data_IF_976411556445
#
_entry.id   IF_976411556445
#
_cell.length_a   1.000
_cell.length_b   1.000
_cell.length_c   1.000
_cell.angle_alpha   90.00
_cell.angle_beta   90.00
_cell.angle_gamma   90.00
#
_symmetry.space_group_name_H-M   'P 1'
#
loop_
_entity.id
_entity.type
_entity.pdbx_description
1 polymer ?
#
# COMPACT_ATOMS: atom_id res chain seq x y z
N UNK A 1 -2.15 11.08 -4.17
CA UNK A 1 -3.22 12.08 -3.14
C UNK A 1 -3.54 11.59 -1.56
N UNK A 2 -3.35 12.62 -0.64
CA UNK A 2 -3.13 11.98 0.84
C UNK A 2 -4.41 12.62 0.40
N UNK A 3 -5.55 11.28 1.44
CA UNK A 3 -6.87 11.36 1.43
C UNK A 3 -6.87 11.32 3.46
N UNK A 4 -6.45 11.01 4.09
CA UNK A 4 -6.73 10.97 5.70
C UNK A 4 -5.23 11.30 6.40
N UNK A 5 -5.09 11.53 7.09
CA UNK A 5 -3.86 11.65 7.56
C UNK A 5 -3.63 12.05 9.25
N UNK A 6 -3.98 11.57 9.89
CA UNK A 6 -4.38 11.14 12.14
C UNK A 6 -3.06 11.51 12.41
N UNK A 7 -2.85 12.47 13.67
CA UNK A 7 -1.88 12.85 13.90
C UNK A 7 -0.68 13.34 13.65
N UNK A 8 -0.66 13.53 12.40
CA UNK A 8 0.58 13.29 11.33
C UNK A 8 1.59 12.07 11.15
N UNK A 9 1.11 11.33 10.83
CA UNK A 9 1.06 10.31 10.95
C UNK A 9 2.38 10.18 9.80
N UNK A 10 2.04 10.93 8.55
CA UNK A 10 2.64 10.72 7.19
C UNK A 10 3.37 11.87 6.90
N UNK A 11 4.61 12.26 7.18
CA UNK A 11 5.89 11.39 6.21
C UNK A 11 6.54 10.90 8.20
N UNK A 12 6.81 9.77 7.92
CA UNK A 12 7.27 8.86 8.68
C UNK A 12 7.99 9.57 9.09
N UNK A 13 8.12 9.21 10.37
CA UNK A 13 9.66 9.94 11.58
C UNK A 13 10.98 8.74 11.12
N UNK A 14 11.94 9.54 11.45
CA UNK A 14 13.60 8.85 11.24
C UNK A 14 13.26 8.24 12.20
N UNK A 15 12.54 8.06 13.32
CA UNK A 15 12.60 7.02 14.31
C UNK A 15 12.57 6.03 14.29
N UNK A 16 11.05 5.55 13.12
CA UNK A 16 10.68 4.82 12.29
C UNK A 16 11.93 3.22 11.76
N UNK A 17 12.61 2.55 12.76
CA UNK A 17 13.69 1.37 12.23
C UNK A 17 12.64 -0.16 11.42
N UNK A 18 11.70 -0.44 12.04
CA UNK A 18 11.25 -1.82 11.63
C UNK A 18 9.92 -1.50 10.57
N UNK A 19 9.82 -1.42 9.39
CA UNK A 19 8.06 -1.55 8.67
C UNK A 19 7.78 -2.70 8.09
N UNK A 20 6.75 -2.79 8.93
CA UNK A 20 5.49 -4.05 8.23
C UNK A 20 4.89 -3.51 6.79
N UNK A 21 5.76 -4.38 5.53
CA UNK A 21 5.20 -3.72 4.63
C UNK A 21 4.04 -5.17 3.81
N UNK A 22 2.97 -4.82 4.09
CA UNK A 22 1.80 -5.83 3.91
C UNK A 22 1.22 -5.30 2.36
N UNK A 23 1.14 -6.66 1.76
CA UNK A 23 -0.30 -6.96 0.51
C UNK A 23 1.39 -7.31 -1.17
N UNK A 24 0.83 -7.70 -1.46
CA UNK A 24 1.57 -8.18 -2.42
C UNK A 24 1.61 -7.42 -3.73
N UNK A 25 1.18 -6.22 -3.90
CA UNK A 25 0.94 -4.71 -4.74
C UNK A 25 2.07 -4.30 -4.46
N UNK A 26 2.53 -4.05 -3.10
CA UNK A 26 3.85 -3.65 -2.82
C UNK A 26 5.08 -4.47 -3.38
N UNK A 27 5.09 -5.13 -4.17
CA UNK A 27 6.07 -6.11 -4.80
C UNK A 27 5.60 -6.30 -6.08
N UNK A 28 4.67 -5.46 -6.87
CA UNK A 28 4.27 -5.92 -8.14
C UNK A 28 4.75 -4.88 -9.36
N UNK A 29 5.33 -5.35 -9.61
CA UNK A 29 5.88 -4.16 -10.93
C UNK A 29 4.91 -3.73 -11.99
N UNK A 30 4.45 -5.15 -12.50
CA UNK A 30 3.33 -4.98 -13.33
C UNK A 30 2.09 -4.22 -13.19
N UNK A 31 1.26 -4.22 -11.56
CA UNK A 31 0.59 -3.71 -11.07
C UNK A 31 0.79 -1.98 -11.16
N UNK A 32 1.65 -1.52 -10.38
CA UNK A 32 2.58 -0.77 -10.42
C UNK A 32 2.38 0.61 -10.93
N UNK A 33 3.29 -0.46 -12.34
CA UNK A 33 3.24 0.01 -13.73
C UNK A 33 2.03 0.38 -14.19
N UNK A 34 1.13 -0.23 -14.40
CA UNK A 34 -0.63 0.24 -14.89
C UNK A 34 -0.48 -0.64 -15.89
N UNK A 35 -2.36 -0.69 -16.46
CA UNK A 35 -2.58 -1.60 -17.93
C UNK A 35 -2.30 -0.71 -18.79
N UNK A 36 -2.18 0.34 -18.81
CA UNK A 36 -1.90 1.31 -19.91
C UNK A 36 -0.88 2.36 -20.29
N UNK A 37 0.51 1.17 -19.84
CA UNK A 37 1.94 1.69 -19.93
C UNK A 37 2.64 1.15 -20.77
N UNK A 38 3.09 1.97 -21.93
CA UNK A 38 4.45 1.65 -22.88
C UNK A 38 5.47 0.92 -22.10
N UNK A 39 5.68 1.53 -21.03
CA UNK A 39 7.17 1.46 -20.08
C UNK A 39 7.46 -0.30 -19.73
N UNK A 40 8.74 -0.44 -20.14
CA UNK A 40 9.43 -1.43 -19.38
C UNK A 40 9.09 -2.11 -18.44
N UNK A 41 8.44 -3.09 -18.16
CA UNK A 41 8.14 -3.31 -16.62
C UNK A 41 9.27 -3.79 -16.12
N UNK A 42 10.89 -4.23 -16.84
CA UNK A 42 11.84 -4.73 -15.39
C UNK A 42 12.28 -3.92 -14.82
N UNK A 43 12.22 -2.22 -15.68
CA UNK A 43 12.72 -1.10 -15.03
C UNK A 43 11.90 -0.28 -14.24
N UNK A 44 10.44 -1.18 -13.84
CA UNK A 44 10.03 -0.47 -12.44
C UNK A 44 10.32 -0.91 -11.27
N UNK A 45 10.15 0.38 -10.30
CA UNK A 45 11.11 0.05 -9.05
C UNK A 45 10.11 -0.08 -8.11
N UNK A 46 9.68 -1.22 -7.60
CA UNK A 46 8.50 -1.23 -6.74
C UNK A 46 8.86 -0.69 -4.92
N UNK A 47 7.98 -0.99 -4.33
CA UNK A 47 7.92 0.27 -3.20
C UNK A 47 8.88 -0.68 -2.05
N UNK A 48 8.94 -2.21 -2.57
CA UNK A 48 9.52 -2.74 -1.44
C UNK A 48 11.24 -2.83 -2.23
N UNK A 49 11.47 -2.32 -3.09
CA UNK A 49 12.66 -2.29 -3.50
C UNK A 49 13.20 -0.48 -3.10
N UNK A 50 12.75 0.51 -3.02
CA UNK A 50 13.11 1.27 -2.78
C UNK A 50 13.26 2.14 -1.53
N UNK A 51 11.98 1.08 -0.90
CA UNK A 51 12.44 1.49 0.66
C UNK A 51 13.97 0.77 1.05
N UNK A 52 14.16 -0.54 0.52
CA UNK A 52 15.13 -1.25 1.20
C UNK A 52 16.29 -0.42 0.62
N UNK A 53 16.31 -0.14 -0.99
CA UNK A 53 17.13 0.96 -1.00
C UNK A 53 17.63 2.39 -0.55
N UNK A 54 17.00 2.37 0.57
CA UNK A 54 17.40 3.06 1.69
C UNK A 54 17.13 2.99 2.78
N UNK A 55 17.63 1.81 3.72
CA UNK A 55 17.90 1.45 4.43
C UNK A 55 16.64 1.05 5.25
N UNK A 56 15.96 0.93 4.94
CA UNK A 56 14.58 0.62 6.19
C UNK A 56 14.26 -0.76 5.85
N UNK A 57 13.77 -1.06 7.49
CA UNK A 57 14.38 -2.78 7.99
C UNK A 57 12.59 -3.12 7.62
N UNK A 58 13.12 -3.91 6.53
CA UNK A 58 11.33 -4.11 6.45
C UNK A 58 11.15 -5.66 6.27
N UNK A 59 10.34 -5.92 7.18
CA UNK A 59 9.55 -6.96 7.25
C UNK A 59 8.07 -7.18 6.74
N UNK A 60 7.83 -8.16 5.36
CA UNK A 60 7.36 -8.19 4.51
C UNK A 60 6.57 -9.66 4.72
N UNK A 61 5.31 -9.38 4.25
CA UNK A 61 4.55 -10.67 4.03
C UNK A 61 3.22 -10.39 2.90
N UNK A 62 2.74 -10.75 2.30
CA UNK A 62 1.54 -10.55 1.07
C UNK A 62 0.07 -10.75 1.87
N UNK A 63 -0.12 -11.01 2.55
CA UNK A 63 -1.53 -11.54 4.07
C UNK A 63 -2.76 -11.19 3.27
N UNK A 64 -2.45 -11.14 2.23
CA UNK A 64 -3.82 -10.70 0.52
C UNK A 64 -3.17 -11.92 -0.69
N UNK A 65 -4.36 -12.84 -0.94
CA UNK A 65 -4.22 -12.93 -2.52
C UNK A 65 -5.27 -12.46 -2.69
N UNK A 66 -4.47 -11.74 -4.12
CA UNK A 66 -5.19 -10.50 -4.66
C UNK A 66 -6.47 -11.74 -5.86
N UNK A 67 -5.82 -12.69 -6.54
CA UNK A 67 -6.68 -13.53 -7.10
C UNK A 67 -7.56 -14.59 -6.56
N UNK A 68 -7.58 -15.08 -5.47
CA UNK A 68 -8.58 -15.81 -4.69
C UNK A 68 -9.32 -14.85 -3.93
N UNK A 69 -8.79 -13.71 -3.50
CA UNK A 69 -9.81 -12.59 -2.89
C UNK A 69 -9.59 -12.88 -1.57
N UNK A 70 -9.05 -13.48 -0.90
CA UNK A 70 -9.04 -13.78 0.32
C UNK A 70 -7.47 -13.63 1.24
N UNK A 71 -8.16 -13.36 2.77
CA UNK A 71 -6.59 -13.44 3.23
C UNK A 71 -5.73 -14.31 3.60
N UNK A 72 -4.67 -14.71 3.28
CA UNK A 72 -3.18 -15.74 3.47
C UNK A 72 -2.58 -15.44 4.95
N UNK A 73 -2.31 -16.56 5.74
CA UNK A 73 -1.39 -16.28 6.47
C UNK A 73 -1.90 -15.34 7.64
N UNK A 74 -2.78 -15.41 8.24
CA UNK A 74 -3.29 -13.92 8.91
C UNK A 74 -1.94 -14.03 10.12
N UNK A 75 -2.15 -15.25 10.76
CA UNK A 75 -1.62 -15.02 12.17
C UNK A 75 0.13 -14.55 11.50
N UNK A 76 0.54 -15.19 10.88
CA UNK A 76 1.97 -14.72 10.65
C UNK A 76 1.85 -13.10 10.12
N UNK A 77 1.15 -12.55 9.52
CA UNK A 77 0.47 -11.44 8.64
C UNK A 77 1.23 -9.82 10.39
N UNK A 78 -0.17 -10.74 11.17
CA UNK A 78 0.04 -10.00 12.30
C UNK A 78 0.80 -9.90 13.51
N UNK A 79 1.91 -11.33 13.07
CA UNK A 79 3.33 -11.29 13.87
C UNK A 79 3.78 -10.65 13.48
N UNK A 80 4.06 -10.21 12.02
CA UNK A 80 5.12 -9.28 11.26
C UNK A 80 4.76 -7.69 11.63
N UNK A 81 3.08 -7.50 11.59
CA UNK A 81 2.95 -6.38 12.60
C UNK A 81 3.23 -5.82 13.74
N UNK A 82 2.68 -6.53 14.60
CA UNK A 82 3.26 -6.46 15.81
C UNK A 82 4.76 -6.51 16.30
N UNK A 83 5.99 -7.13 15.25
CA UNK A 83 7.37 -7.09 15.76
C UNK A 83 8.07 -5.60 14.80
N UNK A 84 6.99 -4.90 14.00
CA UNK A 84 7.53 -3.93 13.55
C UNK A 84 6.69 -2.00 14.32
N UNK A 85 7.46 -1.41 14.09
CA UNK A 85 7.01 -0.10 14.33
C UNK A 85 5.83 0.66 13.74
N UNK A 86 5.86 0.43 12.68
CA UNK A 86 5.02 1.02 11.69
C UNK A 86 4.35 -0.22 10.73
N UNK A 87 3.13 0.15 10.25
CA UNK A 87 2.43 -1.26 9.46
C UNK A 87 1.86 -0.21 8.08
N UNK A 88 2.43 -0.57 7.36
CA UNK A 88 2.30 -0.29 5.62
C UNK A 88 1.34 -0.91 4.76
N UNK A 89 0.26 -1.31 4.72
CA UNK A 89 -0.51 -1.81 4.06
C UNK A 89 -0.75 -1.35 2.46
N UNK A 90 -0.48 -1.97 1.37
CA UNK A 90 -0.27 -1.78 0.02
C UNK A 90 -1.65 -3.14 -0.83
N UNK A 91 -3.13 -2.16 -0.67
CA UNK A 91 -4.35 -2.80 -0.75
C UNK A 91 -5.06 -2.08 -2.31
N UNK A 92 -5.48 -2.52 -2.85
CA UNK A 92 -6.47 -2.11 -3.80
C UNK A 92 -6.72 -3.00 -4.87
N UNK A 93 -6.79 -2.30 -6.62
CA UNK A 93 -6.70 -3.67 -6.93
C UNK A 93 -5.50 -3.77 -8.48
N UNK A 94 -6.10 -5.01 -9.09
CA UNK A 94 -4.76 -5.12 -9.85
C UNK A 94 -4.76 -4.59 -10.97
N UNK A 95 -3.90 -3.81 -12.04
CA UNK A 95 -3.67 -3.25 -13.02
C UNK A 95 -4.48 -3.84 -14.32
N UNK A 96 -4.53 -5.15 -14.40
CA UNK A 96 -5.75 -6.07 -15.30
C UNK A 96 -7.29 -5.62 -14.77
N UNK A 97 -7.39 -5.46 -13.99
CA UNK A 97 -9.04 -5.14 -13.17
C UNK A 97 -9.68 -3.85 -13.63
N UNK A 98 -8.98 -2.96 -14.44
CA UNK A 98 -9.07 -1.14 -14.59
C UNK A 98 -8.60 -1.28 -15.86
N UNK A 99 -9.43 -0.15 -16.89
CA UNK A 99 -9.09 0.09 -18.09
C UNK A 99 -10.31 -0.37 -19.39
N UNK A 100 -9.64 -0.18 -20.33
CA UNK A 100 -10.86 -0.67 -21.62
C UNK A 100 -11.11 -2.05 -21.55
N UNK A 101 -12.14 -2.47 -21.71
CA UNK A 101 -12.98 -3.37 -21.46
C UNK A 101 -12.76 -4.17 -20.03
N UNK A 102 -12.51 -3.50 -19.07
CA UNK A 102 -12.28 -3.90 -17.74
C UNK A 102 -13.29 -3.07 -16.61
N UNK A 103 -14.94 -2.97 -17.33
CA UNK A 103 -15.96 -2.60 -16.47
C UNK A 103 -16.39 -3.40 -15.39
N UNK A 104 -16.43 -2.48 -14.16
CA UNK A 104 -16.68 -3.12 -12.91
C UNK A 104 -18.55 -2.58 -12.48
N UNK A 105 -19.49 -3.44 -12.40
CA UNK A 105 -20.07 -2.92 -11.74
C UNK A 105 -20.54 -2.70 -10.31
N UNK A 106 -19.58 -3.28 -9.43
CA UNK A 106 -19.27 -2.76 -8.03
C UNK A 106 -17.94 -2.46 -7.94
N UNK A 107 -17.75 -1.27 -7.76
CA UNK A 107 -16.06 -0.08 -7.36
C UNK A 107 -15.28 -0.85 -6.01
N UNK A 108 -16.53 -1.48 -4.70
CA UNK A 108 -15.84 -1.45 -3.78
C UNK A 108 -14.91 -2.68 -3.52
N UNK A 109 -13.57 -2.02 -2.94
CA UNK A 109 -12.66 -3.20 -2.59
C UNK A 109 -13.22 -4.30 -1.45
N UNK A 110 -12.82 -5.47 -1.90
CA UNK A 110 -13.31 -7.04 -1.69
C UNK A 110 -12.99 -6.69 0.22
N UNK A 111 -14.04 -7.55 0.68
CA UNK A 111 -14.76 -7.39 2.35
C UNK A 111 -13.19 -7.62 3.14
N UNK A 112 -12.80 -8.99 2.48
CA UNK A 112 -11.42 -9.75 2.77
C UNK A 112 -10.26 -8.29 2.83
N UNK A 113 -10.10 -7.78 2.27
CA UNK A 113 -8.80 -6.77 2.09
C UNK A 113 -9.20 -5.68 2.92
N UNK A 114 -10.38 -5.23 3.14
CA UNK A 114 -10.81 -4.37 4.30
C UNK A 114 -10.66 -4.80 5.62
N UNK A 115 -11.11 -6.03 5.97
CA UNK A 115 -10.98 -7.00 7.15
C UNK A 115 -9.65 -7.23 7.45
N UNK A 116 -8.49 -7.50 6.33
CA UNK A 116 -6.92 -7.34 6.66
C UNK A 116 -6.82 -6.09 7.54
N UNK A 117 -7.41 -5.27 7.03
CA UNK A 117 -6.88 -3.81 7.60
C UNK A 117 -7.47 -3.84 8.81
N UNK A 118 -8.34 -3.77 8.89
CA UNK A 118 -9.23 -3.74 10.53
C UNK A 118 -8.40 -4.78 11.89
N UNK A 119 -7.96 -5.94 11.12
CA UNK A 119 -7.67 -7.09 11.56
C UNK A 119 -5.67 -6.52 12.38
N UNK A 120 -5.61 -5.15 11.54
CA UNK A 120 -3.98 -4.93 11.64
C UNK A 120 -4.16 -4.21 12.95
N UNK A 121 -4.95 -3.11 12.34
CA UNK A 121 -5.26 -1.98 13.50
C UNK A 121 -5.67 -2.46 14.53
N UNK A 122 -6.04 -3.57 15.04
CA UNK A 122 -5.94 -4.12 16.31
C UNK A 122 -4.79 -4.79 16.81
N UNK A 123 -3.75 -4.67 16.51
CA UNK A 123 -2.28 -4.59 16.62
C UNK A 123 -2.07 -3.56 17.60
N UNK A 124 -2.60 -2.75 17.74
CA UNK A 124 -2.63 -1.16 18.05
C UNK A 124 -0.90 -0.51 17.52
N UNK A 125 -0.80 -1.07 16.21
CA UNK A 125 0.72 -0.38 15.41
C UNK A 125 -0.14 0.75 14.75
N UNK A 126 0.74 1.93 14.42
CA UNK A 126 0.25 3.05 13.74
C UNK A 126 0.09 2.21 11.95
N UNK A 127 -1.46 2.64 11.61
CA UNK A 127 -1.70 1.59 10.10
C UNK A 127 -1.47 3.08 9.07
N UNK A 128 -0.67 2.75 8.25
CA UNK A 128 -0.72 3.71 6.91
C UNK A 128 -1.08 2.76 5.94
N UNK A 129 -2.39 3.08 4.79
CA UNK A 129 -3.17 1.99 3.92
C UNK A 129 -2.66 3.25 2.69
N UNK A 130 -2.11 2.61 1.74
CA UNK A 130 -1.58 2.89 0.24
C UNK A 130 -2.91 2.13 -0.84
N UNK A 131 -3.83 3.12 -1.15
CA UNK A 131 -4.63 2.38 -1.95
C UNK A 131 -4.25 2.52 -3.34
N UNK A 132 -3.91 1.37 -4.17
CA UNK A 132 -3.09 1.07 -5.29
C UNK A 132 -4.18 0.97 -6.27
N UNK A 133 -5.22 1.87 -7.22
CA UNK A 133 -5.96 1.54 -8.23
C UNK A 133 -6.06 2.01 -9.36
N UNK A 134 -6.43 1.73 -9.89
CA UNK A 134 -6.84 2.97 -11.75
C UNK A 134 -8.13 3.44 -11.62
N UNK A 135 -8.92 3.19 -10.79
CA UNK A 135 -10.20 3.62 -11.02
C UNK A 135 -10.40 4.47 -9.17
N UNK A 136 -11.29 5.54 -9.00
CA UNK A 136 -11.81 5.73 -7.53
C UNK A 136 -12.77 4.40 -7.24
N UNK A 137 -12.45 4.23 -5.99
CA UNK A 137 -13.24 2.68 -5.38
C UNK A 137 -13.66 3.19 -3.94
N UNK A 138 -14.82 2.28 -3.74
CA UNK A 138 -15.24 2.50 -2.15
C UNK A 138 -14.91 1.30 -1.32
N UNK A 139 -14.35 2.02 -0.22
CA UNK A 139 -13.57 1.21 0.78
C UNK A 139 -13.93 1.98 2.02
N UNK A 140 -15.43 1.78 2.46
CA UNK A 140 -15.68 2.59 3.38
C UNK A 140 -15.40 2.41 4.51
N UNK A 141 -15.21 0.98 5.34
CA UNK A 141 -14.57 0.54 6.39
C UNK A 141 -13.27 1.20 6.81
N UNK A 142 -12.41 1.02 5.80
CA UNK A 142 -10.79 1.26 5.66
C UNK A 142 -10.87 2.48 5.79
N UNK A 143 -11.82 3.29 5.10
CA UNK A 143 -11.61 5.20 5.56
C UNK A 143 -11.95 5.55 6.75
N UNK A 144 -13.06 4.98 7.52
CA UNK A 144 -13.55 4.88 9.17
C UNK A 144 -12.19 4.85 9.98
N UNK A 145 -11.82 3.49 9.71
CA UNK A 145 -10.62 3.12 10.62
C UNK A 145 -9.25 3.47 10.63
N UNK A 146 -8.84 3.27 9.64
CA UNK A 146 -7.61 3.70 8.76
C UNK A 146 -6.69 5.25 9.85
N UNK A 147 -5.73 5.34 10.25
CA UNK A 147 -5.70 6.35 10.87
C UNK A 147 -4.48 7.36 9.24
N UNK A 148 -3.81 6.81 8.67
CA UNK A 148 -3.30 7.57 7.38
C UNK A 148 -4.05 6.52 5.87
N UNK A 149 -4.04 7.47 5.15
CA UNK A 149 -4.75 6.68 3.62
C UNK A 149 -4.12 8.03 2.12
N UNK A 150 -3.34 7.15 1.98
CA UNK A 150 -2.30 7.57 0.51
C UNK A 150 -3.18 6.54 -0.76
N UNK A 151 -3.75 7.46 -1.45
CA UNK A 151 -3.86 7.02 -2.80
C UNK A 151 -3.10 6.89 -3.80
N UNK A 152 -2.48 6.40 -4.41
CA UNK A 152 -1.14 6.10 -4.78
C UNK A 152 -1.70 5.96 -6.35
N UNK A 153 -2.70 5.53 -7.09
CA UNK A 153 -2.95 5.62 -8.36
C UNK A 153 -2.00 4.57 -8.37
N UNK A 154 -1.70 4.43 -9.83
CA UNK A 154 -0.50 3.95 -10.49
C UNK A 154 0.47 4.59 -11.70
N UNK A 155 1.48 4.47 -10.86
CA UNK A 155 2.64 6.27 -10.52
C UNK A 155 3.33 5.13 -11.63
N UNK A 156 3.65 4.40 -12.65
CA UNK A 156 4.73 3.86 -13.90
C UNK A 156 6.02 3.11 -13.01
N UNK A 157 7.25 3.42 -13.76
CA UNK A 157 8.29 3.17 -13.36
C UNK A 157 8.99 3.37 -12.19
N UNK A 158 8.80 4.55 -12.16
CA UNK A 158 9.25 5.05 -10.38
C UNK A 158 8.25 5.22 -9.31
N UNK A 159 6.84 4.21 -9.15
CA UNK A 159 6.08 4.57 -8.76
C UNK A 159 6.68 4.00 -7.30
N UNK A 160 7.23 3.28 -7.15
CA UNK A 160 8.07 2.89 -5.33
C UNK A 160 8.98 4.06 -5.12
N UNK A 161 9.24 4.67 -5.98
CA UNK A 161 10.56 5.81 -5.44
C UNK A 161 9.68 6.99 -5.09
N UNK A 162 8.35 7.60 -5.72
CA UNK A 162 7.60 8.37 -5.73
C UNK A 162 6.70 8.08 -4.45
N UNK A 163 6.33 6.89 -3.63
CA UNK A 163 5.44 6.40 -2.78
C UNK A 163 6.27 7.04 -1.61
N UNK A 164 7.38 6.11 -2.24
CA UNK A 164 8.27 6.10 -0.27
C UNK A 164 9.06 7.44 -0.15
N UNK A 165 9.14 8.12 -1.05
CA UNK A 165 9.10 9.72 -0.66
C UNK A 165 8.61 10.21 0.05
N UNK A 166 7.08 10.38 -0.55
CA UNK A 166 5.93 11.08 0.34
C UNK A 166 5.99 10.10 1.71
N UNK A 167 5.98 9.01 1.59
CA UNK A 167 5.86 7.91 3.13
C UNK A 167 6.90 7.70 4.03
N UNK A 168 8.24 7.95 3.86
CA UNK A 168 9.49 8.25 4.45
C UNK A 168 10.44 9.22 4.10
N UNK A 169 9.99 10.01 4.03
CA UNK A 169 10.88 11.35 3.58
C UNK A 169 12.07 11.75 3.97
N UNK A 170 13.08 11.71 3.73
CA UNK A 170 14.11 11.94 4.05
C UNK A 170 13.90 13.93 3.27
N UNK A 171 13.46 14.34 2.55
CA UNK A 171 13.52 15.39 1.55
C UNK A 171 12.43 16.08 2.62
N UNK A 172 12.40 17.64 2.86
CA UNK A 172 11.31 18.41 3.46
C UNK A 172 9.96 18.38 1.93
N UNK A 173 9.16 17.76 2.15
CA UNK A 173 7.75 18.35 1.49
C UNK A 173 7.68 19.56 1.97
N UNK A 174 8.01 20.88 1.79
CA UNK A 174 7.45 22.05 2.35
C UNK A 174 6.18 22.13 1.11
N UNK A 175 4.54 21.82 1.72
CA UNK A 175 3.67 21.99 0.82
C UNK A 175 3.78 23.44 0.60
N UNK A 176 3.60 23.87 -0.46
CA UNK A 176 3.19 25.29 -0.88
C UNK A 176 1.97 25.84 0.01
#
# INVERSE_FOLDING_TARGET
VLLKNEENLLPLSKEIKKIALIGALAKSKGDMRGGWSGADESKVVTLYEAMKSRGCTINYCDGYDLEKNQIVNLEQTLSTARQSDVVIVAMGERAGETGELSSKGDISIPAEQQKLVSELIKTKKPVIVLMMCGRPVIFNEVRREAPAILCTWWLGSEAGNAICNVSVSYTHLTLP
#
